data_IF_008945407211
#
_entry.id   IF_008945407211
#
_cell.length_a   1.000
_cell.length_b   1.000
_cell.length_c   1.000
_cell.angle_alpha   90.00
_cell.angle_beta   90.00
_cell.angle_gamma   90.00
#
_symmetry.space_group_name_H-M   'P 1'
#
loop_
_entity.id
_entity.type
_entity.pdbx_description
1 polymer ?
#
# COMPACT_ATOMS: atom_id res chain seq x y z
N UNK A 1 24.87 16.07 12.08
CA UNK A 1 23.88 15.46 12.84
C UNK A 1 22.41 16.13 12.63
N UNK A 2 22.27 17.63 12.71
CA UNK A 2 21.36 18.21 12.91
C UNK A 2 20.60 18.03 11.23
N UNK A 3 21.12 17.78 10.23
CA UNK A 3 20.69 17.76 9.07
C UNK A 3 20.44 16.15 8.30
N UNK A 4 20.86 15.27 8.92
CA UNK A 4 20.15 14.06 9.01
C UNK A 4 19.02 13.70 9.54
N UNK A 5 18.99 14.07 11.10
CA UNK A 5 17.98 14.12 11.62
C UNK A 5 16.81 14.99 11.25
N UNK A 6 16.83 16.16 10.35
CA UNK A 6 15.72 16.61 9.41
C UNK A 6 15.48 15.98 8.02
N UNK A 7 16.28 15.29 7.39
CA UNK A 7 16.13 14.08 6.67
C UNK A 7 15.05 13.19 7.05
N UNK A 8 15.34 12.21 8.04
CA UNK A 8 14.81 11.30 8.79
C UNK A 8 13.46 11.75 9.17
N UNK A 9 13.38 12.82 9.69
CA UNK A 9 11.81 13.05 10.18
C UNK A 9 11.02 13.44 8.47
N UNK A 10 11.30 14.15 7.55
CA UNK A 10 10.77 14.31 6.55
C UNK A 10 10.59 13.42 6.26
N UNK A 11 11.46 12.11 6.09
CA UNK A 11 11.03 10.70 4.92
C UNK A 11 10.24 9.95 5.99
N UNK A 12 10.37 9.68 7.42
CA UNK A 12 8.88 9.06 7.74
C UNK A 12 7.85 9.73 7.64
N UNK A 13 7.87 11.21 7.48
CA UNK A 13 6.45 11.98 7.31
C UNK A 13 5.73 11.57 6.16
N UNK A 14 6.81 11.65 5.25
CA UNK A 14 6.36 10.94 3.69
C UNK A 14 5.60 9.60 3.85
N UNK A 15 6.41 8.85 3.95
CA UNK A 15 6.16 7.17 4.39
C UNK A 15 4.93 6.76 5.35
N UNK A 16 4.26 7.55 5.77
CA UNK A 16 3.33 7.53 6.99
C UNK A 16 2.12 8.24 7.01
N UNK A 17 2.05 9.68 6.21
CA UNK A 17 0.94 10.19 5.91
C UNK A 17 0.10 10.03 5.25
N UNK A 18 0.08 8.86 3.98
CA UNK A 18 -0.72 8.22 3.67
C UNK A 18 -1.79 7.20 3.92
N UNK A 19 -1.20 6.90 5.47
CA UNK A 19 -1.53 6.12 6.30
C UNK A 19 -3.02 6.79 6.86
N UNK A 20 -2.60 8.06 7.27
CA UNK A 20 -3.85 8.96 8.22
C UNK A 20 -4.44 9.65 7.00
N UNK A 21 -4.04 9.73 6.10
CA UNK A 21 -5.04 10.76 4.72
C UNK A 21 -5.88 9.24 3.99
N UNK A 22 -7.81 9.35 4.85
CA UNK A 22 -8.41 8.81 3.98
C UNK A 22 -9.11 9.48 3.32
N UNK A 23 -9.47 8.82 1.60
CA UNK A 23 -9.30 9.43 0.90
C UNK A 23 -11.16 9.97 1.09
N UNK A 24 -11.69 10.96 0.39
CA UNK A 24 -12.96 11.84 0.78
C UNK A 24 -13.21 10.60 -0.40
N UNK A 25 -14.81 10.22 0.50
CA UNK A 25 -16.00 9.29 -0.44
C UNK A 25 -16.16 9.62 -1.83
N UNK A 26 -16.25 9.25 -3.06
CA UNK A 26 -16.74 9.76 -4.18
C UNK A 26 -18.09 10.38 -4.14
N UNK A 27 -17.79 11.79 -4.67
CA UNK A 27 -19.41 12.73 -5.32
C UNK A 27 -20.55 11.47 -5.24
N UNK A 28 -21.95 11.55 -4.75
CA UNK A 28 -23.03 11.12 -4.92
C UNK A 28 -22.92 10.89 -6.38
N UNK A 29 -23.16 10.06 -7.28
CA UNK A 29 -23.99 9.96 -8.76
C UNK A 29 -25.23 11.09 -8.63
N UNK A 30 -25.26 12.01 -9.44
CA UNK A 30 -26.54 12.88 -8.79
C UNK A 30 -27.08 13.45 -7.50
N UNK A 31 -26.15 14.19 -6.65
CA UNK A 31 -26.34 14.62 -5.62
C UNK A 31 -27.27 14.53 -4.25
N UNK A 32 -27.50 13.44 -4.49
CA UNK A 32 -28.14 12.74 -3.24
C UNK A 32 -27.66 11.96 -1.80
N UNK A 33 -28.53 12.00 -1.07
CA UNK A 33 -28.06 11.42 0.40
C UNK A 33 -27.03 10.52 0.32
N UNK A 34 -26.34 10.14 1.73
CA UNK A 34 -25.32 9.31 1.94
C UNK A 34 -25.89 7.75 1.97
N UNK A 35 -24.51 6.68 1.45
CA UNK A 35 -25.44 5.48 1.31
C UNK A 35 -26.07 4.64 2.30
N UNK A 36 -27.27 4.34 2.58
CA UNK A 36 -27.80 3.51 3.15
C UNK A 36 -27.75 2.46 2.59
N UNK A 37 -28.33 1.47 3.54
CA UNK A 37 -28.52 0.00 3.07
C UNK A 37 -29.57 -0.22 1.87
N UNK A 38 -29.52 -0.27 0.74
CA UNK A 38 -30.41 0.23 -0.41
C UNK A 38 -29.92 1.20 -1.65
N UNK A 39 -28.95 2.25 -1.67
CA UNK A 39 -28.11 3.08 -2.01
C UNK A 39 -26.89 2.29 -2.89
N UNK A 40 -26.40 2.92 -3.81
CA UNK A 40 -25.56 2.89 -5.02
C UNK A 40 -24.14 2.26 -3.98
N UNK A 41 -23.49 1.64 -4.04
CA UNK A 41 -22.25 1.24 -3.42
C UNK A 41 -21.22 2.30 -3.37
N UNK A 42 -21.10 3.51 -1.85
CA UNK A 42 -20.21 4.04 -2.49
C UNK A 42 -18.91 3.34 -1.84
N UNK A 43 -17.34 3.52 -2.55
CA UNK A 43 -16.56 2.36 -1.89
C UNK A 43 -16.40 1.84 -3.30
N UNK A 44 -14.64 1.53 -3.50
CA UNK A 44 -14.38 0.33 -4.25
C UNK A 44 -13.30 1.10 -5.05
N UNK A 45 -13.07 2.44 -4.94
CA UNK A 45 -11.80 2.65 -5.65
C UNK A 45 -10.71 2.75 -5.09
N UNK A 46 -10.67 2.61 -3.47
CA UNK A 46 -8.94 2.15 -2.85
C UNK A 46 -7.75 1.13 -3.48
N UNK A 47 -6.96 1.41 -4.10
CA UNK A 47 -6.44 0.20 -4.47
C UNK A 47 -5.68 -1.15 -3.86
N UNK A 48 -6.16 -1.31 -2.96
CA UNK A 48 -6.27 -2.62 -2.20
C UNK A 48 -5.64 -3.93 -2.93
N UNK A 49 -6.34 -3.88 -4.02
CA UNK A 49 -5.77 -5.48 -5.06
C UNK A 49 -4.34 -4.87 -5.34
N UNK A 50 -3.91 -3.60 -5.88
CA UNK A 50 -2.77 -3.47 -6.35
C UNK A 50 -1.65 -3.76 -5.13
N UNK A 51 -2.35 -3.09 -4.12
CA UNK A 51 -0.90 -3.25 -2.78
C UNK A 51 -1.24 -4.66 -2.76
N UNK A 52 -1.57 -5.53 -2.33
CA UNK A 52 -1.84 -6.96 -2.03
C UNK A 52 -0.94 -7.55 -3.15
N UNK A 53 -1.26 -7.45 -4.33
CA UNK A 53 -0.35 -7.83 -5.78
C UNK A 53 0.99 -7.65 -5.74
N UNK A 54 1.60 -6.13 -5.32
CA UNK A 54 3.16 -5.72 -5.16
C UNK A 54 3.37 -6.68 -3.99
N UNK A 55 2.98 -6.36 -2.99
CA UNK A 55 3.46 -7.15 -1.83
C UNK A 55 3.62 -8.90 -2.08
N UNK A 56 2.97 -9.41 -2.78
CA UNK A 56 2.71 -11.02 -3.02
C UNK A 56 3.63 -11.04 -4.27
N UNK A 57 3.98 -10.06 -5.39
CA UNK A 57 5.47 -10.48 -5.62
C UNK A 57 6.57 -10.00 -5.47
N UNK A 58 6.48 -9.06 -4.20
CA UNK A 58 7.87 -8.82 -3.86
C UNK A 58 8.71 -9.76 -2.63
N UNK A 59 7.41 -10.51 -2.10
CA UNK A 59 7.53 -11.37 -1.18
C UNK A 59 7.98 -12.98 -1.43
N UNK A 60 7.39 -12.97 -3.01
CA UNK A 60 7.82 -14.85 -3.84
C UNK A 60 8.95 -14.11 -4.77
N UNK A 61 9.39 -12.61 -5.12
CA UNK A 61 10.64 -12.73 -5.71
C UNK A 61 12.03 -12.96 -4.74
N UNK A 62 11.98 -12.49 -3.21
CA UNK A 62 12.84 -12.67 -2.06
C UNK A 62 12.65 -14.25 -2.00
N UNK A 63 11.54 -14.83 -2.03
CA UNK A 63 11.56 -16.22 -1.23
C UNK A 63 12.55 -16.49 -2.69
N UNK A 64 12.11 -16.42 -3.56
CA UNK A 64 12.15 -17.46 -4.88
C UNK A 64 14.20 -17.51 -5.22
N UNK A 65 14.92 -15.88 -4.76
CA UNK A 65 16.05 -15.37 -4.82
C UNK A 65 16.69 -16.46 -3.46
N UNK A 66 16.16 -16.34 -2.65
CA UNK A 66 16.76 -16.95 -1.38
C UNK A 66 17.03 -18.52 -1.54
N UNK A 67 15.98 -19.17 -2.00
CA UNK A 67 16.05 -20.70 -2.37
C UNK A 67 17.01 -20.99 -2.99
N UNK A 68 16.96 -20.10 -4.29
CA UNK A 68 17.84 -20.10 -5.53
C UNK A 68 19.56 -20.29 -4.75
N UNK A 69 20.00 -19.34 -3.78
CA UNK A 69 20.97 -18.91 -3.54
C UNK A 69 21.34 -20.09 -2.34
N UNK A 70 20.32 -20.68 -1.62
CA UNK A 70 20.79 -21.82 -0.73
C UNK A 70 21.43 -23.07 -1.35
N UNK A 71 20.20 -23.23 -2.89
CA UNK A 71 20.81 -24.26 -3.42
C UNK A 71 22.33 -24.24 -4.26
N UNK A 72 22.72 -23.27 -4.70
CA UNK A 72 23.79 -22.96 -5.29
C UNK A 72 24.77 -23.08 -4.17
N UNK A 73 24.64 -22.90 -2.49
CA UNK A 73 25.63 -22.91 -2.12
C UNK A 73 25.48 -24.48 -1.21
N UNK A 74 24.80 -25.44 -2.02
CA UNK A 74 24.80 -26.90 -1.42
C UNK A 74 25.05 -27.64 -2.37
N UNK A 75 25.39 -26.95 -4.09
CA UNK A 75 25.66 -27.40 -5.08
C UNK A 75 27.13 -27.55 -4.91
N UNK A 76 28.21 -26.39 -4.77
CA UNK A 76 28.84 -26.07 -4.78
C UNK A 76 29.70 -26.61 -3.29
#
# INVERSE_FOLDING_TARGET
MKKVIKLLVVTAFFLTAPLFMMAQNPPHPNGGSAPGSGNTPVGGGAPIGGGLIIMLALGMGYGARKIYDARRKVLD
#
